data_IF_748816836389
#
_entry.id   IF_748816836389
#
_cell.length_a   1.000
_cell.length_b   1.000
_cell.length_c   1.000
_cell.angle_alpha   90.00
_cell.angle_beta   90.00
_cell.angle_gamma   90.00
#
_symmetry.space_group_name_H-M   'P 1'
#
loop_
_entity.id
_entity.type
_entity.pdbx_description
1 polymer ?
#
# COMPACT_ATOMS: atom_id res chain seq x y z
N UNK A 1 55.04 -41.44 -4.99
CA UNK A 1 54.09 -41.49 -4.50
C UNK A 1 53.32 -40.25 -4.85
N UNK A 2 52.03 -40.41 -5.84
CA UNK A 2 51.20 -39.34 -6.60
C UNK A 2 49.85 -39.53 -5.55
N UNK A 3 50.04 -38.32 -5.09
CA UNK A 3 48.71 -37.93 -4.21
C UNK A 3 47.96 -37.42 -4.92
N UNK A 4 46.75 -38.01 -5.79
CA UNK A 4 46.23 -37.34 -6.43
C UNK A 4 44.99 -36.12 -5.14
N UNK A 5 44.78 -35.31 -5.97
CA UNK A 5 43.58 -34.22 -5.12
C UNK A 5 42.30 -34.46 -5.40
N UNK A 6 41.09 -35.03 -4.70
CA UNK A 6 39.88 -34.87 -5.16
C UNK A 6 38.78 -33.92 -4.83
N UNK A 7 38.72 -32.83 -6.00
CA UNK A 7 37.97 -32.11 -5.54
C UNK A 7 36.61 -32.53 -5.46
N UNK A 8 35.70 -32.63 -4.60
CA UNK A 8 34.33 -32.92 -4.48
C UNK A 8 33.18 -31.22 -4.80
N UNK A 9 32.97 -31.42 -5.83
CA UNK A 9 31.69 -30.43 -6.58
C UNK A 9 30.03 -30.85 -5.56
N UNK A 10 29.78 -30.30 -4.56
CA UNK A 10 28.91 -30.41 -4.49
C UNK A 10 27.51 -29.47 -5.43
N UNK A 11 26.99 -30.14 -6.58
CA UNK A 11 25.55 -30.02 -7.28
C UNK A 11 24.28 -28.80 -6.65
N UNK A 12 24.34 -27.99 -5.92
CA UNK A 12 22.86 -27.57 -6.01
C UNK A 12 22.07 -28.01 -6.84
N UNK A 13 21.32 -29.08 -6.56
CA UNK A 13 20.11 -29.64 -7.36
C UNK A 13 19.06 -27.87 -7.20
N UNK A 14 18.67 -27.05 -7.55
CA UNK A 14 17.76 -26.30 -7.36
C UNK A 14 16.24 -27.11 -7.78
N UNK A 15 15.19 -27.71 -7.15
CA UNK A 15 14.27 -27.55 -7.02
C UNK A 15 13.24 -26.23 -7.45
N UNK A 16 13.19 -26.16 -8.64
CA UNK A 16 12.04 -25.62 -9.35
C UNK A 16 10.63 -25.87 -9.12
N UNK A 17 10.15 -25.44 -7.90
CA UNK A 17 8.98 -25.29 -7.34
C UNK A 17 8.16 -24.68 -8.95
N UNK A 18 6.57 -25.11 -9.33
CA UNK A 18 6.16 -24.42 -10.21
C UNK A 18 5.53 -23.82 -10.08
N UNK A 19 5.47 -22.81 -9.64
CA UNK A 19 4.47 -21.30 -9.20
C UNK A 19 3.35 -21.88 -10.06
N UNK A 20 2.42 -21.97 -9.43
CA UNK A 20 0.91 -21.67 -10.27
C UNK A 20 0.42 -20.19 -10.44
N UNK A 21 0.69 -19.84 -11.66
CA UNK A 21 -0.03 -18.88 -11.99
C UNK A 21 -1.23 -18.88 -12.02
N UNK A 22 -2.27 -18.60 -11.04
CA UNK A 22 -3.81 -18.35 -11.45
C UNK A 22 -3.94 -17.48 -12.59
N UNK A 23 -4.51 -18.56 -14.06
CA UNK A 23 -5.20 -17.77 -15.01
C UNK A 23 -6.30 -16.89 -14.78
N UNK A 24 -6.16 -15.91 -15.16
CA UNK A 24 -6.64 -14.73 -15.23
C UNK A 24 -8.30 -14.76 -15.65
N UNK A 25 -9.07 -15.03 -14.93
CA UNK A 25 -10.65 -15.21 -15.99
C UNK A 25 -11.29 -14.14 -16.16
N UNK A 26 -11.15 -13.80 -17.45
CA UNK A 26 -11.76 -12.45 -18.41
C UNK A 26 -13.32 -12.88 -18.78
N UNK A 27 -14.14 -12.40 -17.63
CA UNK A 27 -14.94 -11.72 -17.39
C UNK A 27 -15.43 -10.70 -18.43
N UNK A 28 -16.32 -11.20 -19.65
CA UNK A 28 -16.46 -10.20 -20.88
C UNK A 28 -17.96 -9.55 -20.71
N UNK A 29 -18.85 -10.34 -19.92
CA UNK A 29 -19.60 -9.73 -19.16
C UNK A 29 -19.69 -8.70 -18.34
N UNK A 30 -18.80 -8.40 -17.23
CA UNK A 30 -18.15 -7.60 -16.38
C UNK A 30 -16.80 -7.13 -16.41
N UNK A 31 -16.57 -5.94 -16.87
CA UNK A 31 -15.50 -5.20 -17.32
C UNK A 31 -14.47 -4.53 -16.18
N UNK A 32 -15.78 -3.68 -15.22
CA UNK A 32 -15.25 -2.88 -14.19
C UNK A 32 -16.61 -2.61 -13.53
N UNK A 33 -16.68 -2.38 -12.27
CA UNK A 33 -17.77 -1.72 -11.62
C UNK A 33 -18.58 -0.28 -11.86
N UNK A 34 -19.94 -0.12 -12.04
CA UNK A 34 -20.40 1.36 -12.42
C UNK A 34 -19.84 2.21 -11.32
N UNK A 35 -19.64 2.09 -10.03
CA UNK A 35 -18.62 2.87 -9.06
C UNK A 35 -17.04 3.15 -9.68
N UNK A 36 -16.51 2.48 -10.03
CA UNK A 36 -15.23 2.51 -10.78
C UNK A 36 -15.05 3.36 -12.13
N UNK A 37 -16.31 3.77 -12.86
CA UNK A 37 -16.45 4.27 -13.81
C UNK A 37 -16.48 5.37 -13.45
N UNK A 38 -16.98 5.80 -12.33
CA UNK A 38 -17.27 7.34 -12.08
C UNK A 38 -16.09 7.88 -10.80
N UNK A 39 -15.35 6.92 -10.13
CA UNK A 39 -14.85 6.83 -9.28
C UNK A 39 -13.26 6.47 -9.24
N UNK A 40 -12.28 6.96 -9.04
CA UNK A 40 -11.14 7.03 -8.88
C UNK A 40 -10.39 7.98 -7.70
N UNK A 41 -9.07 7.74 -7.14
CA UNK A 41 -8.24 7.89 -6.41
C UNK A 41 -7.36 8.80 -6.67
N UNK A 42 -7.11 8.78 -8.25
CA UNK A 42 -6.20 9.60 -8.85
C UNK A 42 -6.86 10.90 -9.52
N UNK A 43 -6.89 11.88 -8.53
CA UNK A 43 -8.10 13.02 -8.38
C UNK A 43 -7.02 14.18 -9.19
N UNK A 44 -6.43 14.57 -8.96
CA UNK A 44 -5.38 15.64 -9.22
C UNK A 44 -4.09 15.37 -10.46
N UNK A 45 -4.02 16.28 -11.28
CA UNK A 45 -2.67 16.55 -12.10
C UNK A 45 -1.22 15.77 -11.77
N UNK A 46 -0.77 16.16 -10.36
CA UNK A 46 0.16 15.36 -9.55
C UNK A 46 0.09 14.03 -9.27
N UNK A 47 -1.19 13.63 -9.04
CA UNK A 47 -1.67 12.31 -8.54
C UNK A 47 -1.20 11.54 -10.43
N UNK A 48 -1.85 12.24 -10.97
CA UNK A 48 -1.60 11.64 -12.27
C UNK A 48 -0.38 12.09 -13.07
N UNK A 49 0.33 12.58 -12.90
CA UNK A 49 1.58 12.81 -13.17
C UNK A 49 2.70 11.86 -12.36
N UNK A 50 2.48 11.55 -11.28
CA UNK A 50 3.21 10.35 -10.61
C UNK A 50 2.88 8.93 -11.30
N UNK A 51 2.03 8.63 -11.68
CA UNK A 51 1.54 7.48 -12.50
C UNK A 51 2.16 7.19 -13.77
N UNK A 52 2.09 8.09 -14.39
CA UNK A 52 2.53 8.07 -15.49
C UNK A 52 3.85 8.43 -15.63
N UNK A 53 4.85 8.64 -14.46
CA UNK A 53 5.88 8.67 -14.33
C UNK A 53 6.81 7.16 -14.02
N UNK A 54 5.46 6.26 -12.66
CA UNK A 54 6.03 5.34 -12.66
C UNK A 54 5.67 4.17 -13.28
N UNK A 55 4.89 4.47 -14.26
CA UNK A 55 4.78 3.50 -15.83
C UNK A 55 5.90 3.84 -16.79
N UNK A 56 6.45 4.72 -17.02
CA UNK A 56 7.63 5.40 -17.49
C UNK A 56 6.90 5.87 -18.76
N UNK A 57 5.50 6.57 -18.41
CA UNK A 57 5.32 6.83 -20.04
C UNK A 57 5.42 7.95 -20.34
N UNK A 58 5.11 8.25 -21.85
CA UNK A 58 6.01 9.01 -23.01
C UNK A 58 4.62 10.18 -22.63
N UNK A 59 3.82 10.31 -21.74
CA UNK A 59 2.89 11.04 -21.71
C UNK A 59 3.37 11.94 -20.93
N UNK A 60 4.32 11.53 -19.35
CA UNK A 60 5.04 11.69 -18.15
C UNK A 60 5.64 13.30 -18.81
N UNK A 61 6.31 13.98 -19.76
CA UNK A 61 6.94 14.77 -20.41
C UNK A 61 6.26 15.18 -21.35
N UNK A 62 5.13 14.68 -21.89
CA UNK A 62 4.26 15.52 -22.87
C UNK A 62 3.87 16.80 -22.31
N UNK A 63 3.24 17.80 -23.14
CA UNK A 63 2.70 18.68 -23.02
C UNK A 63 1.85 19.31 -24.35
N UNK A 64 0.49 19.64 -23.83
CA UNK A 64 -0.07 20.44 -25.19
C UNK A 64 -0.84 21.65 -24.76
N UNK A 65 -0.61 22.85 -25.77
CA UNK A 65 -0.88 24.31 -25.44
C UNK A 65 -0.70 24.67 -24.04
N UNK A 66 0.66 24.39 -23.32
CA UNK A 66 1.09 24.71 -21.83
C UNK A 66 0.66 23.93 -21.13
N UNK A 67 -0.05 22.90 -21.36
CA UNK A 67 -1.07 22.02 -20.16
C UNK A 67 -0.45 20.54 -20.33
N UNK A 68 0.07 19.76 -19.13
CA UNK A 68 0.75 18.58 -19.16
C UNK A 68 -0.84 17.81 -19.44
N UNK A 69 -0.20 17.04 -19.78
CA UNK A 69 -1.02 15.10 -19.92
C UNK A 69 -1.66 14.90 -19.28
N UNK A 70 -0.84 15.11 -18.12
CA UNK A 70 -1.52 14.81 -16.31
C UNK A 70 -2.64 15.85 -16.33
N UNK A 71 -2.46 17.03 -16.73
CA UNK A 71 -3.73 18.29 -16.00
C UNK A 71 -4.88 17.74 -17.33
N UNK A 72 -4.37 17.81 -18.48
CA UNK A 72 -5.44 17.63 -19.04
C UNK A 72 -6.33 16.29 -18.52
N UNK A 73 -5.87 15.04 -18.48
CA UNK A 73 -6.16 14.37 -17.92
C UNK A 73 -7.18 14.20 -16.28
N UNK A 74 -6.15 14.84 -15.77
CA UNK A 74 -7.13 15.54 -14.64
C UNK A 74 -8.43 16.13 -14.29
N UNK A 75 -8.21 17.12 -15.41
CA UNK A 75 -8.97 17.88 -15.91
C UNK A 75 -10.19 17.77 -16.09
N UNK A 76 -10.45 16.96 -17.19
CA UNK A 76 -11.34 16.25 -17.87
C UNK A 76 -12.18 15.03 -17.41
N UNK A 77 -11.44 14.21 -16.28
CA UNK A 77 -11.79 13.69 -15.62
C UNK A 77 -12.66 14.16 -13.62
N UNK A 78 -12.29 15.32 -14.18
CA UNK A 78 -13.23 16.52 -13.26
C UNK A 78 -14.20 17.12 -13.26
N UNK A 79 -14.18 17.67 -15.00
CA UNK A 79 -15.37 19.03 -15.76
C UNK A 79 -16.41 17.40 -15.81
N UNK A 80 -15.98 16.25 -16.67
CA UNK A 80 -16.90 15.26 -16.90
C UNK A 80 -17.17 13.90 -16.02
N UNK A 81 -16.73 14.38 -14.80
CA UNK A 81 -17.25 13.40 -13.72
C UNK A 81 -17.16 11.88 -13.99
N UNK A 82 -15.96 11.48 -14.97
CA UNK A 82 -15.69 10.52 -15.36
C UNK A 82 -14.09 10.04 -14.33
N UNK A 83 -14.00 8.63 -14.39
CA UNK A 83 -12.83 7.91 -13.53
C UNK A 83 -11.48 8.37 -14.39
N UNK A 84 -10.69 8.80 -13.63
CA UNK A 84 -8.93 8.68 -14.37
C UNK A 84 -8.73 7.70 -14.49
N UNK A 85 -8.93 6.71 -13.69
CA UNK A 85 -8.48 5.45 -14.41
C UNK A 85 -9.00 4.89 -15.54
N UNK A 86 -10.53 5.15 -15.78
CA UNK A 86 -10.85 4.59 -17.31
C UNK A 86 -10.18 5.45 -17.99
N UNK A 87 -9.88 7.14 -18.02
CA UNK A 87 -9.56 7.67 -18.84
C UNK A 87 -7.63 7.27 -19.29
N UNK A 88 -6.70 7.08 -18.26
CA UNK A 88 -5.37 6.34 -18.16
C UNK A 88 -5.57 4.89 -18.87
N UNK A 89 -6.48 3.99 -18.70
CA UNK A 89 -6.85 2.64 -19.20
C UNK A 89 -7.00 2.59 -20.63
N UNK A 90 -7.89 3.43 -20.92
CA UNK A 90 -8.21 3.68 -22.34
C UNK A 90 -6.97 4.41 -23.07
N UNK A 91 -6.19 5.35 -22.94
CA UNK A 91 -5.04 5.82 -23.40
C UNK A 91 -4.08 4.55 -23.84
N UNK A 92 -3.92 3.62 -22.70
CA UNK A 92 -3.29 2.56 -23.14
C UNK A 92 -3.96 1.35 -23.61
N UNK A 93 -5.10 0.83 -23.74
CA UNK A 93 -5.86 0.77 -24.62
C UNK A 93 -5.79 0.77 -26.09
N UNK A 94 -5.78 1.91 -26.40
CA UNK A 94 -6.39 2.47 -27.67
C UNK A 94 -4.76 2.64 -28.35
N UNK A 95 -3.93 3.48 -27.57
CA UNK A 95 -2.29 3.88 -28.23
C UNK A 95 -1.21 3.61 -27.78
N UNK A 96 -1.19 2.29 -26.21
CA UNK A 96 -0.66 2.12 -25.62
C UNK A 96 0.58 3.45 -25.20
N UNK A 97 0.08 4.36 -24.71
CA UNK A 97 0.51 5.88 -24.26
C UNK A 97 1.05 5.48 -22.70
N UNK A 98 0.46 4.83 -21.84
CA UNK A 98 0.79 4.60 -20.19
C UNK A 98 2.35 3.94 -20.20
N UNK A 99 2.28 2.46 -20.64
CA UNK A 99 3.42 1.46 -21.10
C UNK A 99 4.50 1.63 -21.91
N UNK A 100 4.93 2.82 -22.08
CA UNK A 100 5.88 2.97 -23.53
C UNK A 100 6.62 4.45 -23.02
N UNK A 101 8.20 4.46 -23.58
CA UNK A 101 9.07 5.49 -22.95
C UNK A 101 9.66 6.59 -24.02
N UNK A 102 9.13 5.52 -25.22
CA UNK A 102 9.52 6.25 -26.23
C UNK A 102 8.20 6.96 -27.11
N UNK A 103 9.13 8.17 -27.65
CA UNK A 103 7.86 9.26 -27.72
C UNK A 103 7.27 8.30 -28.89
N UNK A 104 5.68 8.37 -28.49
CA UNK A 104 4.58 8.17 -29.47
C UNK A 104 4.77 8.79 -30.94
N UNK A 105 4.23 8.26 -32.29
CA UNK A 105 3.40 9.17 -33.44
C UNK A 105 2.66 10.10 -32.92
N UNK A 106 3.02 11.09 -33.83
CA UNK A 106 2.30 12.69 -33.59
C UNK A 106 0.65 11.71 -33.93
N UNK A 107 0.06 10.90 -34.94
CA UNK A 107 -0.55 10.54 -34.92
C UNK A 107 -1.30 9.86 -33.78
N UNK A 108 -0.70 8.89 -33.12
CA UNK A 108 -0.58 8.56 -32.08
C UNK A 108 -1.41 9.19 -30.69
N UNK A 109 -0.93 10.66 -30.70
CA UNK A 109 -1.64 11.92 -29.59
C UNK A 109 -2.93 12.06 -30.44
N UNK A 110 -2.92 12.72 -31.69
CA UNK A 110 -3.74 13.21 -32.49
C UNK A 110 -5.10 12.29 -32.28
N UNK A 111 -4.52 10.87 -32.09
CA UNK A 111 -6.32 9.83 -31.83
C UNK A 111 -6.01 8.86 -30.88
N UNK A 112 -5.24 9.67 -29.29
CA UNK A 112 -4.89 9.20 -28.10
C UNK A 112 -6.03 8.37 -27.79
N UNK A 113 -7.73 8.53 -27.99
CA UNK A 113 -8.40 7.58 -27.38
C UNK A 113 -9.03 6.74 -28.55
N UNK A 114 -9.03 6.74 -29.22
CA UNK A 114 -9.65 6.33 -30.56
C UNK A 114 -10.89 6.41 -30.71
N UNK A 115 -11.39 8.31 -30.36
CA UNK A 115 -12.65 8.87 -30.05
C UNK A 115 -13.08 9.58 -31.40
N UNK A 116 -14.23 9.48 -32.20
CA UNK A 116 -14.43 9.53 -33.65
C UNK A 116 -13.23 8.69 -34.85
N UNK A 117 -12.69 7.30 -34.05
CA UNK A 117 -11.64 6.64 -35.34
C UNK A 117 -12.72 5.22 -35.50
N UNK A 118 -13.53 4.99 -36.66
CA UNK A 118 -14.48 3.86 -37.04
C UNK A 118 -13.62 2.92 -37.32
N UNK A 119 -13.70 1.49 -37.18
CA UNK A 119 -13.73 0.51 -38.08
C UNK A 119 -13.51 0.23 -39.23
N UNK A 120 -12.32 0.44 -39.97
CA UNK A 120 -12.18 0.05 -41.94
C UNK A 120 -12.49 1.80 -41.77
N UNK A 121 -12.49 2.69 -41.27
CA UNK A 121 -12.94 4.64 -41.75
C UNK A 121 -11.58 4.94 -41.47
N UNK A 122 -11.60 6.39 -41.86
CA UNK A 122 -10.58 7.49 -41.46
C UNK A 122 -11.45 7.95 -39.86
N UNK A 123 -10.06 8.45 -39.37
CA UNK A 123 -10.48 9.06 -38.18
C UNK A 123 -11.29 10.98 -38.50
N UNK A 124 -12.03 11.08 -37.44
CA UNK A 124 -12.84 12.16 -37.63
C UNK A 124 -11.91 13.68 -37.16
N UNK A 125 -11.68 14.58 -38.12
CA UNK A 125 -10.32 15.44 -37.64
C UNK A 125 -10.47 16.87 -37.18
N UNK A 126 -12.02 16.67 -36.75
CA UNK A 126 -12.81 17.39 -35.77
C UNK A 126 -12.53 17.65 -34.22
N UNK A 127 -11.93 15.91 -34.16
CA UNK A 127 -11.07 15.61 -32.92
C UNK A 127 -10.14 15.16 -32.68
N UNK A 128 -9.23 15.88 -34.14
CA UNK A 128 -7.72 15.41 -33.50
C UNK A 128 -7.20 16.59 -32.68
N UNK A 129 -5.91 15.90 -31.81
CA UNK A 129 -5.61 16.42 -30.68
C UNK A 129 -5.64 15.79 -29.15
N UNK A 130 -4.46 15.53 -28.98
CA UNK A 130 -4.64 14.86 -27.25
C UNK A 130 -5.76 15.49 -26.33
N UNK A 131 -5.81 16.39 -26.41
CA UNK A 131 -6.76 17.15 -25.73
C UNK A 131 -7.88 17.26 -26.00
N UNK A 132 -8.15 17.23 -26.92
CA UNK A 132 -9.89 16.53 -27.48
C UNK A 132 -10.23 15.58 -27.68
N UNK A 133 -9.08 14.62 -27.95
CA UNK A 133 -9.39 13.26 -27.74
C UNK A 133 -9.73 12.92 -26.03
N UNK A 134 -9.16 13.17 -25.44
CA UNK A 134 -9.68 13.32 -23.69
C UNK A 134 -10.65 13.73 -23.51
N UNK A 135 -11.26 15.15 -23.81
CA UNK A 135 -11.98 16.05 -23.40
C UNK A 135 -13.26 15.22 -23.91
N UNK A 136 -13.26 14.83 -25.62
CA UNK A 136 -14.28 14.41 -26.22
C UNK A 136 -15.03 12.83 -25.75
N UNK A 137 -14.14 11.97 -25.36
CA UNK A 137 -14.10 10.89 -24.77
C UNK A 137 -14.77 10.79 -23.62
N UNK A 138 -14.23 11.60 -22.66
CA UNK A 138 -14.74 11.53 -21.27
C UNK A 138 -16.49 12.44 -21.49
N UNK A 139 -16.90 13.36 -21.93
CA UNK A 139 -17.52 14.03 -22.59
C UNK A 139 -18.87 12.79 -22.88
N UNK A 140 -18.17 12.14 -24.10
CA UNK A 140 -19.52 10.59 -24.14
C UNK A 140 -19.39 10.34 -23.64
N UNK A 141 -18.89 9.92 -22.55
CA UNK A 141 -19.05 8.56 -21.49
C UNK A 141 -19.87 9.55 -20.90
N UNK A 142 -19.67 10.78 -20.46
CA UNK A 142 -20.85 11.40 -19.53
C UNK A 142 -22.50 11.91 -19.41
N UNK A 143 -22.02 12.07 -21.51
CA UNK A 143 -23.63 13.03 -21.34
C UNK A 143 -23.95 12.20 -22.74
N UNK A 144 -23.14 11.27 -22.90
CA UNK A 144 -23.84 10.33 -24.14
C UNK A 144 -24.21 8.93 -23.44
N UNK A 145 -23.11 8.08 -23.39
CA UNK A 145 -23.92 6.77 -22.71
C UNK A 145 -24.38 6.53 -21.50
N UNK A 146 -23.80 7.70 -20.42
CA UNK A 146 -24.26 7.24 -19.20
C UNK A 146 -25.40 7.74 -18.71
N UNK A 147 -25.81 9.35 -19.82
CA UNK A 147 -27.34 10.04 -19.84
C UNK A 147 -28.10 8.97 -20.50
N UNK A 148 -27.92 8.34 -21.50
CA UNK A 148 -28.88 7.75 -22.25
C UNK A 148 -29.03 6.44 -22.29
N UNK A 149 -28.54 5.50 -21.73
CA UNK A 149 -27.79 4.10 -22.06
C UNK A 149 -29.13 3.51 -22.47
N UNK A 150 -30.08 3.69 -22.58
CA UNK A 150 -31.65 3.05 -23.63
C UNK A 150 -31.23 3.11 -24.91
N UNK A 151 -30.20 4.41 -25.27
CA UNK A 151 -29.73 4.90 -27.00
C UNK A 151 -29.20 3.94 -27.94
N UNK A 152 -28.58 2.94 -26.71
CA UNK A 152 -27.19 2.21 -27.80
C UNK A 152 -27.70 1.01 -28.13
N UNK A 153 -26.62 0.18 -28.42
CA UNK A 153 -26.84 -1.45 -28.65
C UNK A 153 -26.70 -2.33 -27.79
N UNK A 154 -25.59 -1.88 -26.83
CA UNK A 154 -25.05 -2.34 -25.56
C UNK A 154 -25.53 -1.68 -24.50
N UNK A 155 -26.49 -2.56 -23.77
CA UNK A 155 -27.13 -2.36 -22.60
C UNK A 155 -27.44 -3.05 -21.26
N UNK A 156 -27.07 -2.91 -20.11
CA UNK A 156 -27.75 -3.58 -18.69
C UNK A 156 -28.09 -4.75 -18.89
N UNK A 157 -27.60 -5.90 -19.12
CA UNK A 157 -28.92 -7.41 -18.88
C UNK A 157 -29.21 -7.65 -20.37
N UNK A 158 -29.17 -7.07 -21.53
CA UNK A 158 -29.59 -6.87 -23.28
C UNK A 158 -28.30 -7.79 -23.78
N UNK A 159 -28.38 -9.25 -24.22
CA UNK A 159 -27.74 -9.87 -25.01
C UNK A 159 -27.48 -8.85 -26.31
N UNK A 160 -26.18 -8.70 -26.71
CA UNK A 160 -26.18 -8.42 -28.00
C UNK A 160 -24.33 -8.56 -28.68
N UNK A 161 -24.69 -9.10 -29.95
CA UNK A 161 -23.60 -8.97 -30.46
C UNK A 161 -22.35 -8.31 -30.99
N UNK A 162 -21.04 -8.11 -30.53
CA UNK A 162 -20.07 -7.59 -31.22
C UNK A 162 -18.94 -7.26 -32.18
N UNK A 163 -18.37 -7.04 -32.68
CA UNK A 163 -17.97 -6.06 -33.84
C UNK A 163 -17.04 -7.74 -34.42
N UNK A 164 -16.19 -8.21 -33.20
CA UNK A 164 -15.44 -9.26 -33.34
C UNK A 164 -16.20 -10.66 -33.68
N UNK A 165 -17.71 -10.85 -33.18
CA UNK A 165 -18.54 -11.93 -33.66
C UNK A 165 -18.97 -12.30 -32.19
N UNK A 166 -18.97 -11.84 -31.14
CA UNK A 166 -18.71 -12.51 -29.78
C UNK A 166 -20.51 -12.19 -29.40
N UNK A 167 -21.00 -12.82 -28.42
CA UNK A 167 -22.27 -12.20 -28.23
C UNK A 167 -22.06 -11.94 -26.37
N UNK A 168 -22.30 -10.82 -25.64
CA UNK A 168 -22.01 -10.28 -24.09
C UNK A 168 -23.56 -9.90 -23.69
N UNK A 169 -23.51 -9.83 -22.40
CA UNK A 169 -24.66 -9.12 -21.70
C UNK A 169 -24.22 -8.61 -20.86
N UNK A 170 -24.00 -6.94 -21.06
CA UNK A 170 -23.66 -6.34 -19.65
C UNK A 170 -24.37 -6.57 -18.62
N UNK A 171 -23.43 -7.00 -17.60
CA UNK A 171 -23.83 -7.37 -16.23
C UNK A 171 -24.27 -5.76 -14.96
N UNK A 172 -23.53 -4.55 -15.76
CA UNK A 172 -23.75 -3.33 -15.36
C UNK A 172 -24.03 -2.40 -16.22
N UNK A 173 -23.65 -1.32 -16.26
CA UNK A 173 -24.21 0.41 -17.26
C UNK A 173 -22.70 0.54 -17.69
N UNK A 174 -21.33 0.19 -16.16
CA UNK A 174 -20.09 0.47 -17.53
C UNK A 174 -19.48 -0.26 -17.76
N UNK A 175 -19.96 -1.90 -18.46
CA UNK A 175 -19.55 -2.74 -19.16
C UNK A 175 -20.55 -2.33 -20.45
N UNK A 176 -21.64 -1.99 -20.26
CA UNK A 176 -22.33 -1.63 -21.02
C UNK A 176 -21.66 -0.28 -22.32
N UNK A 177 -21.45 0.35 -21.65
CA UNK A 177 -20.63 1.92 -21.61
C UNK A 177 -19.35 1.84 -22.73
N UNK A 178 -18.52 0.43 -21.72
CA UNK A 178 -17.48 -0.03 -22.57
C UNK A 178 -17.87 -0.76 -23.85
N UNK A 179 -18.91 -1.41 -23.45
CA UNK A 179 -18.64 -2.07 -25.59
C UNK A 179 -19.35 -0.89 -25.83
N UNK A 180 -19.95 0.31 -25.64
CA UNK A 180 -20.80 1.11 -26.98
C UNK A 180 -19.25 1.89 -27.23
N UNK A 181 -18.68 2.21 -26.44
CA UNK A 181 -17.21 2.80 -27.12
C UNK A 181 -16.51 1.95 -27.63
N UNK A 182 -16.31 0.79 -27.61
CA UNK A 182 -15.29 0.04 -27.69
C UNK A 182 -16.31 -1.34 -28.14
N UNK A 183 -16.98 -1.94 -29.69
CA UNK A 183 -17.73 -3.04 -29.77
C UNK A 183 -16.75 -4.06 -30.25
N UNK A 184 -15.52 -4.43 -29.35
CA UNK A 184 -15.04 -5.73 -29.35
C UNK A 184 -14.55 -6.59 -27.90
N UNK A 185 -14.57 -7.85 -27.90
CA UNK A 185 -14.55 -8.45 -26.86
C UNK A 185 -12.94 -8.36 -26.79
N UNK A 186 -11.83 -8.87 -27.84
CA UNK A 186 -11.06 -9.43 -28.08
C UNK A 186 -10.19 -10.70 -27.37
N UNK A 187 -8.98 -10.94 -28.69
CA UNK A 187 -8.45 -12.19 -28.35
C UNK A 187 -7.53 -11.81 -27.11
N UNK A 188 -6.93 -10.40 -27.09
CA UNK A 188 -5.86 -10.00 -25.93
C UNK A 188 -4.73 -10.02 -27.02
N UNK A 189 -4.77 -9.56 -28.52
CA UNK A 189 -3.75 -9.27 -29.06
C UNK A 189 -4.39 -8.44 -29.75
N UNK A 190 -5.60 -8.45 -29.90
CA UNK A 190 -6.16 -6.82 -30.97
C UNK A 190 -6.24 -5.89 -30.20
N UNK A 191 -5.50 -4.58 -30.68
CA UNK A 191 -5.63 -3.19 -30.61
C UNK A 191 -6.84 -2.55 -29.78
N UNK A 192 -7.08 -1.54 -29.10
CA UNK A 192 -8.15 -1.27 -28.54
C UNK A 192 -9.53 -1.95 -28.00
N UNK A 193 -9.16 -3.68 -27.54
CA UNK A 193 -10.22 -4.35 -27.25
C UNK A 193 -10.28 -4.33 -25.62
N UNK A 194 -11.65 -4.73 -25.52
CA UNK A 194 -11.39 -4.77 -24.10
C UNK A 194 -11.26 -5.52 -22.98
N UNK A 195 -10.22 -6.81 -23.68
CA UNK A 195 -9.91 -7.56 -22.85
C UNK A 195 -8.23 -6.80 -22.70
N UNK A 196 -7.94 -5.81 -23.34
CA UNK A 196 -7.12 -5.25 -22.61
C UNK A 196 -7.14 -3.99 -22.19
N UNK A 197 -8.33 -3.13 -21.74
CA UNK A 197 -8.93 -2.70 -20.60
C UNK A 197 -8.74 -3.49 -19.53
N UNK A 198 -9.28 -4.72 -19.18
CA UNK A 198 -9.35 -5.22 -18.00
C UNK A 198 -8.20 -5.74 -17.70
N UNK A 199 -7.09 -6.08 -18.62
CA UNK A 199 -5.89 -6.60 -18.19
C UNK A 199 -4.87 -5.26 -17.54
N UNK A 200 -5.06 -3.99 -18.20
CA UNK A 200 -4.44 -2.89 -17.99
C UNK A 200 -4.75 -2.47 -16.48
N UNK A 201 -6.38 -2.26 -16.47
CA UNK A 201 -7.39 -1.79 -15.45
C UNK A 201 -6.67 -2.48 -13.98
N UNK A 202 -6.81 -4.08 -14.13
CA UNK A 202 -6.62 -4.67 -13.10
C UNK A 202 -4.95 -4.70 -12.86
N UNK A 203 -3.97 -4.63 -14.17
CA UNK A 203 -2.63 -4.48 -13.33
C UNK A 203 -2.37 -3.03 -12.62
N UNK A 204 -2.99 -2.25 -12.92
CA UNK A 204 -2.82 -1.00 -12.10
C UNK A 204 -3.82 -0.39 -11.29
N UNK A 205 -4.65 -1.55 -10.55
CA UNK A 205 -5.72 -1.28 -9.70
C UNK A 205 -5.14 -1.03 -8.22
N UNK A 206 -3.74 -1.52 -7.49
CA UNK A 206 -3.25 -0.83 -6.62
C UNK A 206 -2.64 0.67 -7.07
N UNK A 207 -2.18 0.82 -8.05
CA UNK A 207 -2.43 2.32 -7.84
C UNK A 207 -3.41 3.11 -7.94
N UNK A 208 -4.79 2.71 -8.46
CA UNK A 208 -5.80 3.38 -8.13
C UNK A 208 -6.42 3.44 -6.95
N UNK A 209 -6.00 2.00 -6.26
CA UNK A 209 -7.12 1.67 -5.03
C UNK A 209 -6.32 2.13 -3.72
N UNK A 210 -5.07 2.62 -4.04
CA UNK A 210 -4.27 2.82 -2.54
C UNK A 210 -4.55 4.47 -1.90
N UNK A 211 -5.13 4.39 -0.82
CA UNK A 211 -6.00 5.31 -0.21
C UNK A 211 -5.01 5.83 1.00
N UNK A 212 -4.79 4.62 2.12
CA UNK A 212 -4.36 4.91 3.04
C UNK A 212 -2.77 4.67 3.03
N UNK A 213 -1.72 5.79 3.76
CA UNK A 213 -0.70 5.29 3.99
C UNK A 213 -0.06 4.45 4.97
N UNK A 214 1.18 4.02 5.21
CA UNK A 214 1.79 2.98 6.22
C UNK A 214 1.12 3.17 7.47
N UNK A 215 0.91 2.35 8.58
CA UNK A 215 0.81 2.17 9.73
C UNK A 215 -1.01 2.38 10.03
N UNK A 216 -1.74 2.37 9.34
CA UNK A 216 -3.34 2.46 9.23
C UNK A 216 -3.52 0.86 9.42
N UNK A 217 -4.87 1.02 10.57
CA UNK A 217 -5.14 -0.05 10.77
C UNK A 217 -6.18 -0.41 9.79
N UNK A 218 -6.49 -1.49 8.80
CA UNK A 218 -7.77 -1.54 7.45
C UNK A 218 -8.53 -2.89 7.76
N UNK A 219 -9.76 -2.62 7.53
CA UNK A 219 -10.91 -3.87 7.60
C UNK A 219 -11.66 -3.86 6.96
N UNK A 220 -12.05 -4.88 5.56
CA UNK A 220 -12.78 -4.64 4.98
C UNK A 220 -14.01 -4.89 5.66
N UNK A 221 -15.49 -4.06 5.06
CA UNK A 221 -16.85 -4.27 5.68
C UNK A 221 -17.44 -5.77 5.68
N UNK A 222 -17.68 -5.93 7.21
CA UNK A 222 -18.47 -7.36 7.02
C UNK A 222 -17.26 -8.53 7.43
N UNK A 223 -16.06 -7.91 7.36
CA UNK A 223 -15.02 -9.23 7.63
C UNK A 223 -14.40 -9.23 8.94
N UNK A 224 -14.12 -10.15 9.21
CA UNK A 224 -13.37 -10.18 10.82
C UNK A 224 -12.05 -9.77 10.58
N UNK A 225 -11.24 -9.93 9.37
CA UNK A 225 -10.01 -9.47 9.30
C UNK A 225 -9.35 -8.38 9.49
N UNK A 226 -8.43 -7.84 9.63
CA UNK A 226 -7.71 -7.07 10.27
C UNK A 226 -6.30 -6.70 9.95
N UNK A 227 -5.91 -5.82 8.86
CA UNK A 227 -4.47 -5.76 8.17
C UNK A 227 -3.86 -4.67 9.03
N UNK A 228 -2.24 -4.70 8.89
CA UNK A 228 -2.02 -3.21 9.42
C UNK A 228 -1.13 -2.87 7.77
N UNK A 229 -1.39 -1.79 7.20
CA UNK A 229 -0.66 -1.26 6.12
C UNK A 229 0.89 -0.76 6.50
N UNK A 230 1.59 -1.11 5.62
CA UNK A 230 3.40 -1.52 6.14
C UNK A 230 4.27 -0.66 4.91
N UNK A 231 5.03 0.41 5.23
CA UNK A 231 6.17 0.87 3.78
C UNK A 231 6.86 -0.54 3.60
N UNK A 232 7.12 -0.83 2.35
CA UNK A 232 8.03 -1.96 2.26
C UNK A 232 9.14 -1.12 1.06
N UNK A 233 10.09 -0.76 2.33
CA UNK A 233 11.64 -0.18 1.37
C UNK A 233 11.84 -0.40 0.14
N UNK A 234 12.25 -1.65 -0.29
CA UNK A 234 12.99 -2.31 -0.80
C UNK A 234 11.83 -2.32 -2.24
N UNK A 235 10.55 -2.05 -1.96
CA UNK A 235 9.63 -2.02 -3.58
C UNK A 235 9.22 -0.92 -3.19
N UNK A 236 9.10 0.34 -2.46
CA UNK A 236 9.10 1.26 -2.76
C UNK A 236 7.29 1.65 -2.18
N UNK A 237 7.06 0.52 -1.87
CA UNK A 237 5.26 0.45 -2.18
C UNK A 237 4.73 -0.05 -0.58
N UNK A 238 2.86 0.59 -0.38
CA UNK A 238 2.43 0.24 0.88
C UNK A 238 2.10 -1.79 0.70
N UNK A 239 1.96 -2.10 1.44
CA UNK A 239 1.63 -3.83 1.48
C UNK A 239 0.60 -3.59 2.98
N UNK A 240 0.14 -4.94 2.61
CA UNK A 240 -0.78 -5.27 3.75
C UNK A 240 -0.34 -6.69 5.03
N UNK A 241 -0.40 -6.48 6.18
CA UNK A 241 -0.35 -7.21 6.75
C UNK A 241 -1.38 -7.92 7.57
N UNK A 242 -1.60 -9.16 7.78
CA UNK A 242 -2.82 -9.60 8.31
C UNK A 242 -2.31 -10.03 9.96
N UNK A 243 -2.73 -8.95 10.54
CA UNK A 243 -3.39 -9.40 11.87
C UNK A 243 -3.93 -11.15 12.80
N UNK A 244 -2.82 -11.44 12.78
CA UNK A 244 -3.23 -13.26 13.16
C UNK A 244 -4.00 -13.53 14.00
N UNK A 245 -4.34 -12.53 15.06
CA UNK A 245 -5.17 -12.93 15.98
C UNK A 245 -5.02 -11.93 17.39
N UNK A 246 -6.55 -12.01 17.84
CA UNK A 246 -7.21 -10.87 19.08
C UNK A 246 -5.77 -10.85 19.88
N UNK A 247 -5.19 -11.55 20.21
CA UNK A 247 -4.00 -12.11 21.45
C UNK A 247 -2.55 -10.94 20.96
N UNK A 248 -2.20 -11.30 19.84
CA UNK A 248 -1.13 -10.03 18.69
C UNK A 248 -2.01 -8.95 18.57
N UNK A 249 -3.62 -8.47 18.62
CA UNK A 249 -3.92 -7.31 18.28
C UNK A 249 -3.77 -6.37 19.28
N UNK A 250 -4.19 -7.04 20.64
CA UNK A 250 -4.09 -6.41 21.81
C UNK A 250 -2.67 -6.48 22.44
N UNK A 251 -1.70 -7.02 22.21
CA UNK A 251 -0.49 -7.21 22.93
C UNK A 251 0.22 -6.21 21.76
N UNK A 252 0.02 -5.65 20.71
CA UNK A 252 0.27 -3.96 20.07
C UNK A 252 -0.09 -3.14 20.85
N UNK A 253 -1.16 -3.07 21.66
CA UNK A 253 -1.81 -1.90 21.98
C UNK A 253 -2.93 -0.94 20.66
N UNK A 254 -2.72 -2.15 20.17
CA UNK A 254 -3.83 -1.67 18.69
C UNK A 254 -5.31 -1.87 19.69
N UNK A 255 -6.26 -1.13 18.84
CA UNK A 255 -7.98 -0.43 19.43
C UNK A 255 -8.50 -0.41 18.31
N UNK A 256 -10.08 -1.46 18.50
CA UNK A 256 -10.71 -1.47 17.06
C UNK A 256 -11.21 -0.10 16.76
N UNK A 257 -11.71 1.09 17.82
CA UNK A 257 -11.64 2.20 17.30
C UNK A 257 -10.68 2.89 16.48
N UNK A 258 -9.83 2.18 16.42
CA UNK A 258 -8.31 2.96 15.68
C UNK A 258 -8.68 1.87 14.03
N UNK A 259 -9.11 0.91 13.81
CA UNK A 259 -9.78 0.33 12.72
C UNK A 259 -10.74 1.01 11.85
N UNK A 260 -9.90 1.24 10.38
CA UNK A 260 -10.78 2.05 9.65
C UNK A 260 -11.19 0.82 8.65
N UNK A 261 -12.51 1.24 8.89
CA UNK A 261 -13.62 -0.17 7.40
C UNK A 261 -13.31 0.39 6.17
N UNK A 262 -13.04 -0.23 5.71
CA UNK A 262 -12.72 0.24 3.89
C UNK A 262 -13.78 -0.72 2.97
N UNK A 263 -14.18 -0.99 1.82
CA UNK A 263 -14.26 -1.66 1.16
C UNK A 263 -13.55 -2.88 1.09
N UNK A 264 -13.34 -3.83 0.27
CA UNK A 264 -12.59 -5.25 -0.25
C UNK A 264 -11.73 -4.70 -1.62
N UNK A 265 -11.83 -4.31 -2.42
CA UNK A 265 -11.42 -4.07 -3.09
C UNK A 265 -10.01 -2.66 -2.47
N UNK A 266 -10.37 -2.21 -1.62
CA UNK A 266 -9.39 -1.34 -1.30
C UNK A 266 -8.20 -2.62 -0.37
N UNK A 267 -9.04 -3.24 -0.08
CA UNK A 267 -7.79 -4.64 1.52
C UNK A 267 -7.46 -4.93 0.13
N UNK A 268 -7.49 -5.70 -1.01
CA UNK A 268 -7.40 -6.07 -2.20
C UNK A 268 -6.10 -5.61 -2.70
N UNK A 269 -6.86 -4.29 -2.72
CA UNK A 269 -5.14 -3.31 -3.63
C UNK A 269 -3.94 -3.24 -3.11
N UNK A 270 -4.11 -3.87 -1.73
CA UNK A 270 -2.54 -3.78 -1.12
C UNK A 270 -2.18 -5.20 -1.09
N UNK A 271 -1.10 -5.11 -1.88
CA UNK A 271 0.03 -6.50 -1.23
C UNK A 271 -0.05 -7.16 -0.45
N UNK A 272 -0.04 -8.39 -0.36
CA UNK A 272 0.31 -9.64 0.98
C UNK A 272 1.73 -9.15 1.00
N UNK A 273 1.97 -8.56 2.18
CA UNK A 273 3.37 -8.96 2.97
C UNK A 273 3.80 -10.01 3.46
N UNK A 274 5.01 -10.32 3.07
CA UNK A 274 5.52 -12.03 3.15
C UNK A 274 6.07 -12.24 4.33
N UNK A 275 5.78 -10.65 5.21
CA UNK A 275 6.14 -10.98 6.55
C UNK A 275 4.95 -10.74 7.48
N UNK A 276 4.60 -12.05 8.61
CA UNK A 276 3.43 -11.56 9.84
C UNK A 276 3.42 -11.01 10.84
N UNK A 277 2.57 -10.09 11.38
CA UNK A 277 2.87 -9.51 12.60
C UNK A 277 2.85 -10.20 13.16
N UNK A 278 3.40 -10.79 14.20
CA UNK A 278 3.58 -11.20 15.41
C UNK A 278 3.76 -10.11 16.85
N UNK A 279 4.00 -10.65 18.35
CA UNK A 279 3.57 -10.25 19.60
C UNK A 279 5.08 -9.05 18.96
N UNK A 280 4.60 -8.04 20.09
CA UNK A 280 6.08 -6.58 20.14
C UNK A 280 6.92 -7.64 20.91
N UNK A 281 8.44 -6.54 20.19
CA UNK A 281 9.32 -6.97 20.94
C UNK A 281 9.35 -7.00 22.18
N UNK A 282 10.01 -8.28 22.49
CA UNK A 282 10.47 -8.10 24.30
C UNK A 282 8.98 -8.93 24.96
N UNK A 283 8.17 -9.25 24.65
CA UNK A 283 7.29 -10.12 24.94
C UNK A 283 7.44 -11.70 24.95
N UNK A 284 7.58 -12.23 26.03
CA UNK A 284 7.21 -13.76 26.89
C UNK A 284 6.25 -14.35 26.27
N UNK A 285 6.34 -15.23 25.74
CA UNK A 285 5.62 -16.19 25.15
C UNK A 285 5.93 -17.74 25.33
N UNK A 286 4.70 -18.81 25.63
CA UNK A 286 5.13 -19.87 26.28
C UNK A 286 3.91 -20.81 26.02
N UNK A 287 3.93 -22.30 25.21
CA UNK A 287 3.08 -23.31 24.67
C UNK A 287 2.72 -23.96 25.95
N UNK A 288 2.53 -25.28 26.04
CA UNK A 288 1.96 -26.21 26.53
C UNK A 288 3.15 -26.84 27.50
N UNK A 289 4.33 -26.70 26.31
CA UNK A 289 5.57 -27.32 27.19
C UNK A 289 6.08 -26.33 28.04
N UNK A 290 7.71 -26.39 28.47
CA UNK A 290 7.87 -25.38 29.65
C UNK A 290 9.15 -24.45 28.74
N UNK A 291 9.17 -24.92 27.53
CA UNK A 291 9.90 -24.15 26.90
C UNK A 291 8.96 -22.39 26.80
N UNK A 292 10.36 -21.43 27.30
CA UNK A 292 10.08 -19.87 26.78
C UNK A 292 10.46 -19.21 25.78
N UNK A 293 10.17 -18.39 25.60
CA UNK A 293 10.42 -17.85 24.55
C UNK A 293 10.33 -16.23 24.29
N UNK A 294 11.33 -15.41 23.95
CA UNK A 294 11.16 -14.20 23.73
C UNK A 294 10.75 -13.41 22.37
N UNK A 295 9.95 -13.06 22.18
CA UNK A 295 9.79 -12.20 20.59
C UNK A 295 10.84 -11.08 20.63
N UNK A 296 11.54 -10.95 19.64
CA UNK A 296 12.24 -10.04 19.21
C UNK A 296 12.48 -10.22 17.55
N UNK A 297 11.85 -8.77 16.90
CA UNK A 297 12.47 -8.46 15.61
C UNK A 297 11.13 -9.65 14.37
N UNK A 298 10.11 -9.66 14.93
CA UNK A 298 8.98 -10.88 14.82
C UNK A 298 9.39 -12.21 14.68
N UNK A 299 10.73 -12.60 15.59
CA UNK A 299 10.89 -13.97 15.77
C UNK A 299 10.91 -14.85 17.23
N UNK A 300 10.48 -15.74 17.19
CA UNK A 300 10.01 -16.45 18.70
C UNK A 300 11.70 -17.17 18.87
N UNK A 301 12.74 -16.22 19.92
CA UNK A 301 13.95 -16.91 20.46
C UNK A 301 13.65 -17.57 21.83
N UNK A 302 14.67 -19.11 22.46
CA UNK A 302 14.08 -19.63 22.76
C UNK A 302 14.87 -18.85 24.39
N UNK A 303 14.55 -18.80 26.03
CA UNK A 303 15.48 -18.65 26.41
C UNK A 303 16.40 -19.63 26.93
N UNK A 304 17.95 -19.69 27.25
CA UNK A 304 18.28 -21.15 27.55
C UNK A 304 17.79 -21.40 28.93
N UNK A 305 17.53 -20.70 29.79
CA UNK A 305 17.57 -20.93 31.16
C UNK A 305 16.62 -20.16 31.81
N UNK A 306 16.42 -20.26 32.91
CA UNK A 306 15.71 -19.68 33.87
C UNK A 306 16.81 -18.63 34.16
N UNK A 307 18.03 -18.51 34.75
CA UNK A 307 19.02 -17.55 34.83
C UNK A 307 19.27 -16.54 33.92
N UNK A 308 19.39 -16.68 32.57
CA UNK A 308 18.97 -15.61 31.16
C UNK A 308 17.80 -14.90 31.58
N UNK A 309 16.45 -15.58 31.73
CA UNK A 309 15.42 -14.91 32.01
C UNK A 309 15.35 -13.78 33.03
N UNK A 310 16.09 -14.56 34.26
CA UNK A 310 16.13 -13.22 35.21
C UNK A 310 17.28 -12.33 35.25
N UNK A 311 18.17 -12.76 34.28
CA UNK A 311 19.06 -11.65 33.84
C UNK A 311 19.00 -10.72 32.72
N UNK A 312 18.23 -10.96 31.93
CA UNK A 312 17.13 -10.03 31.42
C UNK A 312 16.23 -9.29 32.11
N UNK A 313 16.11 -9.47 33.61
CA UNK A 313 15.02 -8.86 34.15
C UNK A 313 13.41 -9.12 33.56
N UNK A 314 13.41 -10.51 33.11
CA UNK A 314 11.64 -11.43 33.32
C UNK A 314 11.63 -12.02 34.46
N UNK A 315 10.00 -11.93 34.33
CA UNK A 315 9.18 -13.10 35.59
C UNK A 315 8.77 -13.84 34.38
N UNK A 316 8.97 -14.98 34.92
CA UNK A 316 7.76 -16.13 33.97
C UNK A 316 6.75 -16.09 34.14
N UNK A 317 6.37 -15.58 35.36
CA UNK A 317 4.94 -15.09 35.46
C UNK A 317 3.88 -14.04 34.65
N UNK A 318 5.19 -13.08 33.62
CA UNK A 318 4.79 -12.65 32.40
C UNK A 318 4.56 -13.44 31.29
N UNK A 319 4.98 -14.30 31.16
CA UNK A 319 5.10 -15.17 30.15
C UNK A 319 3.43 -15.34 29.59
N UNK A 320 3.28 -15.25 28.08
CA UNK A 320 1.91 -15.11 27.68
C UNK A 320 1.66 -16.88 27.48
N UNK A 321 0.72 -17.49 27.75
CA UNK A 321 0.18 -18.95 27.69
C UNK A 321 -0.32 -18.33 26.11
N UNK A 322 -0.03 -19.60 24.99
CA UNK A 322 -0.48 -19.02 23.67
C UNK A 322 -0.68 -21.01 23.52
N UNK A 323 -1.27 -20.83 22.75
CA UNK A 323 -1.42 -22.58 22.03
C UNK A 323 -0.48 -22.72 21.15
N UNK A 324 -0.29 -24.15 21.20
CA UNK A 324 0.85 -24.98 20.58
C UNK A 324 1.18 -24.29 18.51
N UNK A 325 0.09 -24.39 18.34
CA UNK A 325 -0.21 -24.22 16.93
C UNK A 325 -0.13 -22.77 16.55
N UNK A 326 -0.32 -21.66 17.58
CA UNK A 326 0.66 -20.28 17.31
C UNK A 326 1.57 -20.31 17.71
N UNK A 327 2.09 -20.57 18.37
CA UNK A 327 3.58 -20.57 19.13
C UNK A 327 4.30 -21.50 17.72
N UNK A 328 3.90 -22.32 16.97
CA UNK A 328 4.76 -23.12 15.55
C UNK A 328 4.27 -22.13 14.76
N UNK A 329 3.65 -21.17 14.88
CA UNK A 329 2.93 -20.41 13.48
C UNK A 329 4.21 -19.18 13.28
N UNK A 330 4.58 -18.88 14.29
CA UNK A 330 6.04 -17.92 14.53
C UNK A 330 7.43 -17.88 14.37
N UNK A 331 7.91 -17.55 13.64
CA UNK A 331 9.28 -17.97 12.67
C UNK A 331 10.45 -18.36 14.04
N UNK A 332 11.13 -19.18 14.02
CA UNK A 332 12.07 -19.14 15.23
C UNK A 332 13.34 -18.34 14.57
N UNK A 333 14.33 -17.79 16.02
CA UNK A 333 15.49 -16.89 15.52
C UNK A 333 16.58 -17.90 16.73
N UNK A 334 18.12 -17.33 16.59
CA UNK A 334 18.78 -18.16 17.78
C UNK A 334 18.74 -18.10 18.84
N UNK A 335 18.80 -18.96 19.76
CA UNK A 335 18.62 -19.04 21.50
C UNK A 335 19.09 -17.85 22.26
N UNK A 336 18.62 -17.05 23.24
CA UNK A 336 18.83 -16.07 24.02
C UNK A 336 19.71 -17.09 24.89
N UNK A 337 21.23 -16.76 24.76
CA UNK A 337 21.97 -17.42 26.00
C UNK A 337 23.02 -16.64 26.89
N UNK A 338 23.47 -16.96 28.21
CA UNK A 338 24.18 -16.03 29.11
C UNK A 338 24.89 -15.04 28.32
N UNK A 339 24.80 -14.05 28.79
CA UNK A 339 25.97 -12.42 28.56
C UNK A 339 24.53 -11.98 27.45
N UNK A 340 23.41 -12.28 27.13
CA UNK A 340 22.98 -11.02 26.46
C UNK A 340 22.27 -10.09 27.36
N UNK A 341 22.66 -8.95 27.68
CA UNK A 341 22.22 -7.93 28.60
C UNK A 341 20.93 -7.31 28.97
N UNK A 342 20.03 -7.41 27.12
CA UNK A 342 19.16 -6.92 27.20
C UNK A 342 18.45 -7.01 26.02
N UNK A 343 16.96 -7.16 25.42
CA UNK A 343 16.99 -7.22 24.27
C UNK A 343 15.98 -6.17 23.54
N UNK A 344 15.69 -6.15 22.29
CA UNK A 344 15.13 -5.23 21.74
C UNK A 344 13.34 -5.01 21.95
N UNK A 345 13.62 -3.88 22.35
CA UNK A 345 12.06 -2.87 22.92
C UNK A 345 12.61 -2.60 24.26
N UNK A 346 13.32 -3.10 24.73
CA UNK A 346 13.95 -2.45 25.98
C UNK A 346 13.65 -0.92 26.37
N UNK A 347 13.26 0.00 27.00
CA UNK A 347 13.65 1.21 27.91
C UNK A 347 14.77 1.20 28.69
N UNK A 348 15.41 2.21 28.38
CA UNK A 348 16.76 2.11 29.51
C UNK A 348 16.47 3.44 29.71
N UNK A 349 17.49 4.29 30.74
CA UNK A 349 18.19 5.01 31.52
C UNK A 349 19.63 4.92 32.16
N UNK A 350 20.05 5.96 32.65
CA UNK A 350 21.08 5.56 33.15
C UNK A 350 20.70 6.51 34.61
N UNK A 351 21.19 6.23 35.92
CA UNK A 351 20.92 7.22 37.27
C UNK A 351 21.40 8.92 36.86
N UNK A 352 22.65 9.29 36.05
CA UNK A 352 23.29 10.23 36.29
C UNK A 352 22.55 11.19 34.89
N UNK A 353 22.02 10.83 34.25
CA UNK A 353 21.21 11.14 33.09
C UNK A 353 19.74 10.90 32.73
N UNK A 354 18.38 11.65 32.73
CA UNK A 354 17.30 11.68 32.59
C UNK A 354 16.82 10.87 31.58
N UNK A 355 18.10 10.85 30.25
CA UNK A 355 17.76 10.98 29.18
C UNK A 355 17.18 9.07 28.84
N UNK A 356 16.22 9.07 28.33
CA UNK A 356 15.37 7.39 27.87
C UNK A 356 16.23 6.74 26.54
N UNK A 357 16.50 5.94 26.25
CA UNK A 357 16.88 5.06 25.42
C UNK A 357 15.68 4.23 25.15
N UNK A 358 15.40 3.68 24.07
CA UNK A 358 15.13 2.35 23.49
C UNK A 358 15.82 1.13 22.59
N UNK A 359 16.15 0.13 23.03
CA UNK A 359 17.19 -0.73 22.89
C UNK A 359 16.09 -1.30 21.14
N UNK A 360 16.99 -1.22 20.24
CA UNK A 360 16.38 -1.56 18.57
C UNK A 360 17.01 -1.84 17.62
N UNK A 361 17.13 -3.09 16.99
CA UNK A 361 17.98 -3.68 16.47
C UNK A 361 19.69 -3.51 16.85
N UNK A 362 19.38 -3.79 18.14
CA UNK A 362 21.01 -4.25 19.28
C UNK A 362 21.32 -2.29 19.04
N UNK A 363 21.17 -1.43 18.72
CA UNK A 363 21.38 -0.32 18.90
C UNK A 363 20.14 0.65 19.77
N UNK A 364 21.31 1.91 20.78
CA UNK A 364 20.28 2.16 21.34
C UNK A 364 19.75 4.04 21.00
N UNK A 365 18.68 4.08 20.88
CA UNK A 365 17.74 5.50 20.15
C UNK A 365 17.21 6.13 21.14
N UNK A 366 17.69 7.16 21.25
CA UNK A 366 17.73 8.31 22.42
C UNK A 366 15.89 8.81 21.80
N UNK A 367 15.41 8.85 22.58
CA UNK A 367 13.41 9.28 23.44
C UNK A 367 14.14 10.87 23.39
N UNK A 368 14.24 11.27 21.86
CA UNK A 368 14.59 12.97 22.49
C UNK A 368 13.41 14.00 22.93
N UNK A 369 12.08 13.42 23.05
CA UNK A 369 11.04 14.19 23.25
C UNK A 369 9.70 13.42 24.06
N UNK A 370 8.95 13.88 25.35
CA UNK A 370 8.66 13.50 25.77
C UNK A 370 7.05 13.22 25.46
N UNK A 371 6.52 13.82 24.54
CA UNK A 371 5.69 13.65 23.45
C UNK A 371 5.92 12.46 22.40
N UNK A 372 7.19 11.66 22.09
CA UNK A 372 7.56 11.29 21.26
C UNK A 372 6.92 9.60 22.37
N UNK A 373 7.58 9.91 23.33
CA UNK A 373 7.52 8.98 24.40
C UNK A 373 5.99 8.13 24.43
N UNK A 374 5.74 9.37 25.12
CA UNK A 374 3.69 8.99 25.53
C UNK A 374 3.05 8.64 24.33
N UNK A 375 3.30 9.09 22.63
CA UNK A 375 2.77 9.14 21.78
C UNK A 375 2.56 7.88 20.61
N UNK A 376 4.32 6.78 20.95
CA UNK A 376 4.53 5.87 20.37
C UNK A 376 3.86 5.02 21.85
N UNK A 377 3.52 5.17 23.06
CA UNK A 377 2.65 4.58 23.94
C UNK A 377 3.62 4.14 25.09
N UNK A 378 4.68 4.19 24.95
CA UNK A 378 6.02 4.12 25.47
C UNK A 378 5.79 4.11 27.27
N UNK A 379 5.73 3.71 28.51
CA UNK A 379 5.23 3.95 29.96
C UNK A 379 6.68 4.04 30.89
N UNK A 380 6.65 4.97 31.82
CA UNK A 380 7.61 5.10 32.54
C UNK A 380 7.80 4.28 33.49
N UNK A 381 6.91 3.40 33.58
CA UNK A 381 6.98 2.11 34.40
C UNK A 381 7.73 0.75 33.92
N UNK A 382 7.87 1.15 32.47
CA UNK A 382 8.79 0.13 31.51
C UNK A 382 10.21 0.55 31.48
N UNK A 383 10.46 1.77 32.30
CA UNK A 383 12.13 2.06 32.02
C UNK A 383 12.79 1.45 33.05
N UNK A 384 13.78 0.75 32.33
CA UNK A 384 14.87 -0.06 33.65
C UNK A 384 15.81 0.86 33.77
N UNK A 385 16.42 1.18 34.75
CA UNK A 385 17.53 1.80 35.25
C UNK A 385 19.15 0.81 34.72
N UNK A 386 20.29 1.34 34.38
CA UNK A 386 21.09 0.89 34.01
C UNK A 386 22.55 1.04 33.93
N UNK A 387 24.01 0.68 34.55
CA UNK A 387 24.94 1.18 34.60
C UNK A 387 25.20 2.05 33.71
N UNK A 388 25.97 2.85 33.61
CA UNK A 388 27.27 3.63 32.37
C UNK A 388 27.64 2.64 31.98
N UNK A 389 28.48 1.90 32.28
CA UNK A 389 29.27 0.56 31.21
C UNK A 389 28.53 -0.27 30.45
N UNK A 390 27.16 -0.72 31.06
CA UNK A 390 26.13 -1.42 30.24
C UNK A 390 25.69 -0.42 29.13
N UNK A 391 25.31 0.62 29.02
CA UNK A 391 24.81 1.72 28.29
C UNK A 391 25.99 2.32 27.22
N UNK A 392 27.17 1.89 27.60
CA UNK A 392 28.05 2.36 26.54
C UNK A 392 28.66 0.85 25.92
N UNK A 393 27.98 -0.35 26.00
CA UNK A 393 27.73 -1.40 25.35
C UNK A 393 26.81 -1.48 24.16
N UNK A 394 25.92 -0.69 24.17
CA UNK A 394 25.12 -0.69 23.02
C UNK A 394 24.97 0.73 21.99
N UNK A 395 25.85 0.60 21.03
CA UNK A 395 25.91 1.28 19.67
C UNK A 395 24.58 2.68 19.87
N UNK A 396 25.58 3.54 19.52
CA UNK A 396 24.41 4.53 19.62
C UNK A 396 23.20 4.74 17.95
N UNK A 397 21.71 4.42 17.98
CA UNK A 397 21.30 4.49 16.69
C UNK A 397 20.96 6.04 16.17
N UNK A 398 20.56 6.14 15.20
CA UNK A 398 19.53 7.34 15.14
C UNK A 398 18.23 7.75 16.17
N UNK A 399 18.11 8.97 16.31
CA UNK A 399 17.31 9.08 17.72
C UNK A 399 15.37 8.83 17.61
N UNK A 400 14.82 8.00 17.79
CA UNK A 400 13.13 7.38 17.89
C UNK A 400 12.71 8.60 18.02
N UNK A 401 11.65 7.86 16.62
CA UNK A 401 10.80 8.74 15.63
C UNK A 401 9.31 8.27 16.19
N UNK A 402 8.87 9.38 15.89
CA UNK A 402 7.13 8.71 16.24
C UNK A 402 6.81 7.90 15.04
N UNK A 403 6.23 6.63 15.76
CA UNK A 403 5.32 5.54 14.87
C UNK A 403 4.65 5.61 13.87
N UNK A 404 4.62 5.03 13.15
CA UNK A 404 3.77 5.07 11.39
C UNK A 404 2.31 4.71 12.36
N UNK A 405 1.23 5.57 11.71
CA UNK A 405 -0.13 5.20 11.52
C UNK A 405 -0.41 6.51 12.80
N UNK A 406 0.60 7.03 13.26
CA UNK A 406 0.28 8.11 14.27
C UNK A 406 -0.27 9.24 13.71
N UNK A 407 -0.88 9.96 13.96
CA UNK A 407 -1.59 11.23 13.39
C UNK A 407 -1.07 12.61 14.37
N UNK A 408 -0.81 13.60 14.00
CA UNK A 408 -0.16 13.98 14.80
C UNK A 408 -0.62 16.11 14.53
N UNK A 409 -0.57 16.65 15.01
CA UNK A 409 -0.29 18.18 14.85
C UNK A 409 0.32 19.14 15.76
N UNK A 410 1.04 20.06 15.52
CA UNK A 410 1.65 20.89 16.56
C UNK A 410 0.67 21.79 17.17
N UNK A 411 0.55 21.94 18.16
CA UNK A 411 -0.31 23.06 19.32
C UNK A 411 -0.33 24.68 18.52
N UNK A 412 -1.06 24.98 18.43
CA UNK A 412 -1.09 26.47 17.53
C UNK A 412 -0.83 26.36 15.88
N UNK A 413 -0.82 25.28 15.78
CA UNK A 413 -0.61 25.44 13.90
C UNK A 413 -1.68 24.54 13.42
N UNK A 414 -1.96 24.62 12.32
CA UNK A 414 -3.14 24.44 11.41
C UNK A 414 -2.58 22.94 10.76
N UNK A 415 -1.55 22.55 10.59
CA UNK A 415 -1.48 21.63 9.78
C UNK A 415 -1.38 20.30 10.53
N UNK A 416 -2.40 19.29 10.08
CA UNK A 416 -2.56 17.80 10.54
C UNK A 416 -1.81 17.29 9.71
N UNK A 417 -0.57 15.91 10.36
CA UNK A 417 0.37 15.34 9.76
C UNK A 417 0.30 13.58 9.89
N UNK A 418 -0.13 12.90 8.65
CA UNK A 418 -0.01 11.36 8.80
C UNK A 418 1.76 10.74 9.23
N UNK A 419 1.87 9.81 10.56
CA UNK A 419 3.56 9.39 10.28
C UNK A 419 3.79 8.42 9.42
N UNK A 420 4.91 8.45 8.59
CA UNK A 420 4.84 7.16 7.56
C UNK A 420 6.33 7.38 7.41
N UNK A 421 7.20 6.05 7.89
CA UNK A 421 8.51 5.27 7.55
C UNK A 421 8.80 6.87 8.03
N UNK A 422 9.05 7.02 9.34
CA UNK A 422 9.75 8.25 9.90
C UNK A 422 9.19 9.86 9.54
N UNK A 423 8.89 9.77 8.57
CA UNK A 423 8.26 11.20 7.87
C UNK A 423 6.98 11.61 8.59
N UNK A 424 7.04 12.39 8.22
CA UNK A 424 5.92 13.57 8.36
C UNK A 424 5.27 13.87 6.90
N UNK A 425 3.72 13.59 6.60
CA UNK A 425 2.43 13.81 5.46
C UNK A 425 1.96 14.43 5.84
N UNK A 426 1.70 15.74 4.98
CA UNK A 426 0.76 17.12 5.90
C UNK A 426 -0.88 16.04 4.87
N UNK A 427 -1.41 16.04 5.60
CA UNK A 427 -2.87 15.35 5.42
C UNK A 427 -3.59 17.11 4.67
N UNK A 428 -3.65 17.20 3.22
CA UNK A 428 -3.89 18.61 2.69
C UNK A 428 -5.28 19.38 3.16
N UNK A 429 -6.50 18.79 3.31
CA UNK A 429 -7.97 19.13 3.72
C UNK A 429 -8.37 18.24 4.69
N UNK A 430 -9.51 18.98 5.09
CA UNK A 430 -10.65 18.04 6.02
C UNK A 430 -11.07 17.24 5.09
N UNK A 431 -11.78 17.01 3.97
CA UNK A 431 -12.17 16.02 2.91
C UNK A 431 -10.99 14.87 2.66
N UNK A 432 -9.68 15.04 2.76
CA UNK A 432 -8.58 13.82 2.80
C UNK A 432 -8.83 13.08 4.09
N UNK A 433 -8.52 14.07 4.84
CA UNK A 433 -9.02 13.80 6.60
C UNK A 433 -9.68 12.86 6.56
N UNK A 434 -11.21 13.48 6.23
CA UNK A 434 -12.29 11.89 6.31
C UNK A 434 -12.62 10.77 5.15
N UNK A 435 -11.80 11.19 4.12
CA UNK A 435 -11.81 10.30 3.02
C UNK A 435 -10.39 8.93 3.83
N UNK A 436 -9.80 9.48 4.50
CA UNK A 436 -8.82 8.34 5.25
C UNK A 436 -9.35 7.65 6.26
N UNK A 437 -10.64 8.32 6.27
CA UNK A 437 -11.58 7.07 8.04
C UNK A 437 -10.92 8.09 9.09
N UNK A 438 -10.01 9.41 9.07
CA UNK A 438 -9.49 9.58 10.20
C UNK A 438 -10.32 10.47 11.35
N UNK A 439 -9.90 10.47 12.57
CA UNK A 439 -10.45 11.10 13.45
C UNK A 439 -10.38 11.78 14.54
N UNK A 440 -10.64 13.33 14.69
CA UNK A 440 -9.93 14.19 15.28
C UNK A 440 -9.56 13.48 17.11
N UNK A 441 -10.08 12.91 16.99
CA UNK A 441 -9.90 12.26 18.84
C UNK A 441 -8.33 10.89 18.52
N UNK A 442 -7.91 10.75 17.71
CA UNK A 442 -6.68 10.31 17.00
C UNK A 442 -5.64 11.21 16.89
N UNK A 443 -5.78 12.28 16.80
CA UNK A 443 -4.47 13.05 16.79
C UNK A 443 -3.83 13.51 17.52
N UNK A 444 -2.40 13.25 17.81
CA UNK A 444 -1.86 13.55 18.95
C UNK A 444 -1.57 14.71 18.95
N UNK A 445 -0.63 15.40 20.03
CA UNK A 445 -0.15 17.11 19.84
C UNK A 445 1.03 16.74 20.24
N UNK A 446 2.26 17.46 19.39
CA UNK A 446 3.69 17.30 19.37
C UNK A 446 4.20 18.78 19.53
N UNK A 447 5.29 18.91 19.92
CA UNK A 447 5.90 19.97 19.58
C UNK A 447 6.07 20.48 18.19
N UNK A 448 5.85 22.21 18.31
CA UNK A 448 6.44 22.80 17.27
C UNK A 448 7.82 22.42 16.11
N UNK A 449 8.65 22.52 17.41
CA UNK A 449 10.27 22.29 17.04
C UNK A 449 10.38 20.61 16.66
N UNK A 450 9.72 19.60 17.18
CA UNK A 450 9.56 18.71 16.49
C UNK A 450 9.12 18.06 15.51
N UNK A 451 7.59 18.71 15.25
CA UNK A 451 7.27 19.09 14.05
C UNK A 451 8.07 19.63 12.52
N UNK A 452 9.16 20.37 13.10
CA UNK A 452 10.36 21.24 12.28
C UNK A 452 10.93 20.06 12.24
N UNK A 453 11.70 19.59 13.16
CA UNK A 453 12.95 18.83 13.17
C UNK A 453 12.52 17.28 12.21
N UNK A 454 11.52 17.06 12.08
CA UNK A 454 11.28 15.85 11.35
C UNK A 454 10.60 16.19 9.93
N UNK A 455 11.68 15.23 9.15
CA UNK A 455 11.69 15.22 7.47
C UNK A 455 10.05 15.28 6.90
N UNK A 456 10.10 16.02 6.20
CA UNK A 456 8.42 15.76 5.45
C UNK A 456 8.66 14.96 3.94
N UNK A 457 7.92 14.62 3.87
CA UNK A 457 7.13 13.88 2.81
C UNK A 457 6.12 14.50 1.74
N UNK A 458 5.60 13.92 0.58
CA UNK A 458 4.48 14.53 -0.02
C UNK A 458 3.13 14.30 0.67
N UNK A 459 2.26 15.45 0.20
CA UNK A 459 1.41 15.20 1.40
C UNK A 459 0.24 14.40 0.84
N UNK A 460 -0.60 14.01 1.72
CA UNK A 460 -1.85 12.91 1.24
C UNK A 460 -3.20 13.83 0.81
N UNK A 461 -3.67 13.38 -0.65
CA UNK A 461 -4.56 14.38 -1.24
C UNK A 461 -5.73 13.76 -1.23
#
# INVERSE_FOLDING_TARGET
>A
MLKTKICVFLGFLILLIPSFVFAFDFDKDYLLSDSELYSCNLKTESQVQRFLNSENSCLANYTVDEDKAAGVIAGAAKEYEVSTCWILTTLQKEQSLIKSSEARSERALDYAMGFACPSGGSCDERYKGFKKQVESAAWQIRNRYLAYPENYTFQKGKKSKTEDGEYVCPKNIATAVNYNYTPVVGDGVTHGANRNFVLSWQSWRNWFSLTHPAGNLIQATGSKAVYLTIYNEAEERVEKMMITNLSVFKARGYNFSRVINVDQGEVDGYPNSSIRLTYPNGTLIRGSGPAIYVIENNRKRHIANLKVLTDLGYRISNARKISDSELASIPGGPSVQSGVKKIDGTLIRTKASPAIYILDEGKRRHIAEWNVFTANGYSWKDVKTISDAEMASYSQGSPMVLNDGLIVQAKGRPGVYAVESGRLRLVKNMETFKSLGYQWNWVKTVSAQYLDSVPKREGIE
#
